data_IF_773467050389
#
_entry.id   IF_773467050389
#
_cell.length_a   1.000
_cell.length_b   1.000
_cell.length_c   1.000
_cell.angle_alpha   90.00
_cell.angle_beta   90.00
_cell.angle_gamma   90.00
#
_symmetry.space_group_name_H-M   'P 1'
#
loop_
_entity.id
_entity.type
_entity.pdbx_description
1 polymer ?
#
# COMPACT_ATOMS: atom_id res chain seq x y z
N UNK A 1 23.65 -6.90 -9.89
CA UNK A 1 22.40 -6.02 -10.43
C UNK A 1 22.22 -5.63 -11.44
N UNK A 2 21.42 -5.49 -12.08
CA UNK A 2 20.94 -5.41 -13.60
C UNK A 2 20.50 -3.48 -13.50
N UNK A 3 20.43 -3.08 -14.75
CA UNK A 3 20.16 -1.92 -14.82
C UNK A 3 18.86 -1.36 -14.11
N UNK A 4 18.55 -1.08 -13.63
CA UNK A 4 17.04 -0.38 -13.35
C UNK A 4 16.70 1.02 -14.16
N UNK A 5 15.75 0.66 -14.89
CA UNK A 5 15.49 1.84 -16.53
C UNK A 5 14.51 2.73 -15.10
N UNK A 6 15.05 3.93 -15.39
CA UNK A 6 14.41 4.67 -14.88
C UNK A 6 13.07 5.75 -15.94
N UNK A 7 12.10 6.04 -15.00
CA UNK A 7 10.52 6.04 -15.87
C UNK A 7 10.02 7.09 -14.79
N UNK A 8 10.26 8.69 -15.55
CA UNK A 8 9.78 9.75 -15.16
C UNK A 8 8.40 9.86 -16.10
N UNK A 9 7.27 10.29 -14.65
CA UNK A 9 5.66 10.72 -15.54
C UNK A 9 5.96 12.27 -14.15
N UNK A 10 5.40 13.25 -15.28
CA UNK A 10 5.47 14.33 -14.90
C UNK A 10 4.43 14.95 -15.67
N UNK A 11 3.06 14.98 -14.95
CA UNK A 11 1.82 15.77 -15.86
C UNK A 11 1.13 16.00 -15.45
N UNK A 12 0.24 17.25 -15.48
CA UNK A 12 -0.56 17.87 -14.16
C UNK A 12 -1.91 17.76 -14.82
N UNK A 13 -2.17 17.39 -16.02
CA UNK A 13 -3.68 16.48 -16.17
C UNK A 13 -4.40 15.05 -15.60
N UNK A 14 -3.28 14.60 -15.37
CA UNK A 14 -3.56 13.23 -15.21
C UNK A 14 -3.93 12.79 -13.96
N UNK A 15 -5.24 12.15 -13.92
CA UNK A 15 -6.05 12.37 -13.38
C UNK A 15 -5.97 10.57 -12.38
N UNK A 16 -5.55 9.63 -13.50
CA UNK A 16 -5.24 8.26 -13.26
C UNK A 16 -4.17 7.45 -13.60
N UNK A 17 -3.65 6.56 -12.99
CA UNK A 17 -2.51 6.05 -13.52
C UNK A 17 -2.56 4.87 -12.44
N UNK A 18 -1.70 3.84 -13.48
CA UNK A 18 -2.07 2.37 -13.53
C UNK A 18 -0.68 1.67 -14.05
N UNK A 19 0.13 0.72 -13.11
CA UNK A 19 1.04 0.26 -12.99
C UNK A 19 0.86 -1.31 -13.24
N UNK A 20 0.95 -1.69 -14.27
CA UNK A 20 0.80 -3.26 -14.56
C UNK A 20 1.71 -4.18 -14.32
N UNK A 21 2.56 -5.26 -14.06
CA UNK A 21 3.50 -6.29 -13.97
C UNK A 21 4.69 -5.30 -13.95
N UNK A 22 4.99 -4.65 -13.55
CA UNK A 22 6.30 -3.84 -12.86
C UNK A 22 7.39 -4.79 -12.72
N UNK A 23 8.59 -5.08 -13.22
CA UNK A 23 9.69 -5.49 -13.10
C UNK A 23 10.90 -4.87 -12.56
N UNK A 24 11.45 -4.55 -12.11
CA UNK A 24 13.34 -3.59 -12.14
C UNK A 24 13.57 -2.37 -12.86
N UNK A 25 11.90 -0.95 -11.82
CA UNK A 25 11.77 0.23 -12.16
C UNK A 25 12.10 1.57 -11.45
N UNK A 26 12.88 2.26 -11.43
CA UNK A 26 12.68 3.36 -10.73
C UNK A 26 11.23 4.46 -10.76
N UNK A 27 10.38 4.57 -10.91
CA UNK A 27 9.73 5.53 -10.94
C UNK A 27 9.38 6.78 -10.07
N UNK A 28 10.12 7.87 -10.95
CA UNK A 28 9.81 9.26 -10.63
C UNK A 28 8.56 10.06 -11.00
N UNK A 29 7.38 10.31 -9.97
CA UNK A 29 6.41 10.51 -10.15
C UNK A 29 5.91 12.15 -9.45
N UNK A 30 5.34 13.05 -10.28
CA UNK A 30 5.34 14.51 -10.25
C UNK A 30 4.07 14.73 -10.99
N UNK A 31 2.91 14.31 -10.23
CA UNK A 31 1.34 14.03 -10.80
C UNK A 31 0.59 15.23 -9.80
N UNK A 32 0.71 16.30 -9.65
CA UNK A 32 -0.50 17.26 -8.98
C UNK A 32 -2.33 16.98 -8.56
N UNK A 33 -2.40 16.52 -9.86
CA UNK A 33 -3.82 16.25 -10.14
C UNK A 33 -3.87 14.56 -9.87
N UNK A 34 -2.94 13.58 -9.63
CA UNK A 34 -3.49 12.18 -9.71
C UNK A 34 -4.63 11.92 -8.40
N UNK A 35 -5.83 11.44 -9.04
CA UNK A 35 -6.58 11.34 -8.25
C UNK A 35 -6.75 9.79 -7.72
N UNK A 36 -5.90 8.81 -8.75
CA UNK A 36 -5.88 6.78 -8.56
C UNK A 36 -5.00 6.74 -8.85
N UNK A 37 -4.49 5.99 -7.98
CA UNK A 37 -3.16 5.25 -8.18
C UNK A 37 -3.52 4.11 -8.11
N UNK A 38 -3.16 2.96 -9.36
CA UNK A 38 -2.87 1.49 -9.05
C UNK A 38 -1.36 0.96 -9.70
N UNK A 39 -0.73 -0.03 -8.41
CA UNK A 39 0.80 -0.12 -8.82
C UNK A 39 0.54 -1.71 -8.84
N UNK A 40 0.59 -2.48 -9.76
CA UNK A 40 0.77 -3.76 -9.19
C UNK A 40 1.98 -4.16 -9.67
N UNK A 41 3.40 -4.92 -8.47
CA UNK A 41 4.41 -5.13 -9.00
C UNK A 41 5.21 -6.07 -8.46
N UNK A 42 5.74 -6.95 -9.00
CA UNK A 42 6.41 -7.90 -8.86
C UNK A 42 7.88 -8.32 -8.68
N UNK A 43 8.58 -7.27 -8.94
CA UNK A 43 10.19 -7.06 -7.84
C UNK A 43 10.03 -5.79 -7.66
N UNK A 44 11.47 -4.81 -6.87
CA UNK A 44 11.99 -3.74 -6.71
C UNK A 44 11.84 -2.62 -7.86
N UNK A 45 10.57 -2.20 -7.67
CA UNK A 45 10.08 -0.87 -7.88
C UNK A 45 11.07 0.08 -6.69
N UNK A 46 11.47 1.13 -7.12
CA UNK A 46 12.10 2.32 -6.25
C UNK A 46 11.31 3.43 -7.08
N UNK A 47 10.59 4.54 -5.91
CA UNK A 47 9.65 5.50 -5.99
C UNK A 47 10.41 6.73 -5.43
N UNK A 48 10.04 7.42 -6.28
CA UNK A 48 10.29 9.13 -6.10
C UNK A 48 8.86 10.07 -5.97
N UNK A 49 8.65 10.30 -5.09
CA UNK A 49 7.25 10.65 -5.37
C UNK A 49 7.12 12.42 -5.09
N UNK A 50 6.38 12.58 -5.69
CA UNK A 50 6.51 14.26 -5.95
C UNK A 50 4.69 14.84 -5.79
N UNK A 51 4.11 15.48 -5.13
CA UNK A 51 2.62 16.37 -5.23
C UNK A 51 1.52 15.13 -5.50
N UNK A 52 1.64 14.78 -4.58
CA UNK A 52 0.44 13.49 -4.40
C UNK A 52 -0.46 13.94 -3.42
N UNK A 53 -0.84 14.83 -2.85
CA UNK A 53 -1.62 15.33 -2.08
C UNK A 53 -2.94 14.87 -2.64
N UNK A 54 -2.98 14.99 -3.99
CA UNK A 54 -4.53 14.43 -4.83
C UNK A 54 -4.86 13.35 -4.64
N UNK A 55 -4.16 12.20 -4.48
CA UNK A 55 -4.74 10.79 -4.46
C UNK A 55 -5.46 10.72 -3.29
N UNK A 56 -6.98 10.20 -3.75
CA UNK A 56 -7.96 9.79 -3.26
C UNK A 56 -8.16 8.24 -2.63
N UNK A 57 -7.74 7.72 -3.91
CA UNK A 57 -7.41 5.96 -3.73
C UNK A 57 -6.42 5.37 -4.19
N UNK A 58 -6.17 4.60 -3.63
CA UNK A 58 -4.78 3.51 -3.72
C UNK A 58 -4.93 2.16 -4.01
N UNK A 59 -4.44 1.43 -5.29
CA UNK A 59 -4.73 0.11 -5.04
C UNK A 59 -3.31 -0.31 -5.52
N UNK A 60 -2.51 -1.24 -4.33
CA UNK A 60 -1.05 -1.30 -4.60
C UNK A 60 -0.77 -3.38 -3.78
N UNK A 61 -0.26 -3.73 -4.97
CA UNK A 61 0.03 -5.24 -4.81
C UNK A 61 1.34 -5.46 -5.03
N UNK A 62 1.91 -6.13 -4.13
CA UNK A 62 3.30 -6.38 -4.20
C UNK A 62 3.11 -7.55 -4.39
N UNK A 63 3.96 -8.73 -5.59
CA UNK A 63 3.66 -10.19 -5.66
C UNK A 63 4.60 -11.03 -5.85
N UNK A 64 5.37 -10.21 -4.99
CA UNK A 64 6.92 -10.58 -4.32
C UNK A 64 7.05 -10.66 -3.02
N UNK A 65 7.24 -12.03 -2.59
CA UNK A 65 7.02 -12.24 -0.88
C UNK A 65 8.76 -11.97 -0.24
N UNK A 66 9.56 -11.49 -1.08
CA UNK A 66 10.78 -11.27 -0.68
C UNK A 66 11.05 -9.83 0.25
N UNK A 67 11.70 -9.92 1.16
CA UNK A 67 11.77 -8.22 2.40
C UNK A 67 12.76 -7.48 1.87
N UNK A 68 13.47 -7.67 0.53
CA UNK A 68 14.58 -7.04 0.06
C UNK A 68 13.36 -5.77 -0.57
N UNK A 69 11.53 -5.86 -0.94
CA UNK A 69 11.00 -4.63 -1.00
C UNK A 69 10.85 -3.82 0.17
N UNK A 70 11.27 -3.91 1.39
CA UNK A 70 10.94 -2.77 2.31
C UNK A 70 11.00 -1.14 2.30
N UNK A 71 12.39 -1.12 1.79
CA UNK A 71 12.60 0.39 2.02
C UNK A 71 11.59 0.98 0.23
N UNK A 72 11.48 0.04 -0.53
CA UNK A 72 10.62 1.28 -1.59
C UNK A 72 9.22 0.86 -1.17
N UNK A 73 8.46 0.03 -0.36
CA UNK A 73 7.60 -0.12 -0.37
C UNK A 73 6.70 1.17 0.87
N UNK A 74 8.24 1.07 1.70
CA UNK A 74 8.45 2.37 2.95
C UNK A 74 8.23 3.83 1.78
N UNK A 75 8.89 3.83 1.03
CA UNK A 75 8.84 5.42 0.38
C UNK A 75 7.52 5.71 -0.17
N UNK A 76 7.36 4.52 -0.80
CA UNK A 76 5.82 4.27 -1.57
C UNK A 76 4.65 4.73 -0.61
N UNK A 77 4.47 4.09 0.65
CA UNK A 77 3.07 4.23 1.67
C UNK A 77 3.27 5.46 2.38
N UNK A 78 4.75 6.24 2.38
CA UNK A 78 4.84 7.74 3.03
C UNK A 78 3.88 8.56 1.95
N UNK A 79 3.98 8.08 0.70
CA UNK A 79 3.71 9.42 -0.36
C UNK A 79 2.37 9.08 -0.36
N UNK A 80 1.44 7.78 -0.26
CA UNK A 80 0.09 7.75 -0.50
C UNK A 80 -0.81 7.67 1.26
N UNK A 81 0.04 8.13 2.31
CA UNK A 81 -0.45 7.90 3.56
C UNK A 81 -2.00 8.90 3.55
N UNK A 82 -2.30 9.75 2.85
CA UNK A 82 -3.37 10.84 2.96
C UNK A 82 -4.58 10.17 2.10
N UNK A 83 -4.62 8.79 1.63
CA UNK A 83 -5.74 8.78 0.96
C UNK A 83 -6.66 8.12 1.88
N UNK A 84 -8.25 8.51 1.08
CA UNK A 84 -9.12 7.68 2.01
C UNK A 84 -9.67 6.45 1.58
N UNK A 85 -9.60 5.81 0.58
CA UNK A 85 -9.91 4.20 0.37
C UNK A 85 -8.37 3.72 -0.42
N UNK A 86 -8.46 2.72 0.49
CA UNK A 86 -6.78 1.82 -0.02
C UNK A 86 -7.44 0.27 -0.60
N UNK A 87 -6.56 -0.33 -0.94
CA UNK A 87 -6.72 -1.56 -1.45
C UNK A 87 -5.49 -2.53 -1.17
N UNK A 88 -5.05 -3.31 -0.76
CA UNK A 88 -3.74 -4.03 -0.19
C UNK A 88 -4.01 -5.31 -0.79
N UNK A 89 -2.78 -6.01 -1.34
CA UNK A 89 -2.67 -7.26 -0.98
C UNK A 89 -1.98 -7.78 0.13
N UNK A 90 -2.21 -9.15 0.71
CA UNK A 90 -1.59 -9.76 1.79
C UNK A 90 0.53 -8.94 1.76
N UNK A 91 0.76 -9.51 1.11
CA UNK A 91 2.49 -9.25 1.08
C UNK A 91 2.51 -7.45 0.94
N UNK A 92 1.47 -6.50 0.44
CA UNK A 92 1.87 -5.35 0.55
C UNK A 92 1.67 -4.76 1.93
N UNK A 93 0.12 -5.42 2.74
CA UNK A 93 0.60 -5.34 4.22
C UNK A 93 1.49 -5.72 4.89
N UNK A 94 1.78 -6.77 4.75
CA UNK A 94 3.54 -7.52 5.55
C UNK A 94 4.49 -6.72 4.93
N UNK A 95 4.83 -5.64 4.00
CA UNK A 95 5.55 -4.90 3.72
C UNK A 95 5.29 -3.03 4.45
N UNK A 96 3.95 -3.28 4.67
CA UNK A 96 3.52 -2.04 5.79
C UNK A 96 4.33 -2.06 7.40
N UNK A 97 5.41 -2.80 7.37
CA UNK A 97 5.81 -3.02 8.78
C UNK A 97 7.03 -1.85 8.64
N UNK A 98 7.26 -1.34 8.47
CA UNK A 98 8.62 0.06 7.89
C UNK A 98 8.39 0.58 9.05
N UNK A 99 9.43 0.57 9.86
CA UNK A 99 9.57 1.98 10.66
C UNK A 99 10.16 3.44 10.31
N UNK A 100 9.72 4.70 11.10
CA UNK A 100 8.35 4.81 11.53
C UNK A 100 7.01 4.52 10.31
N UNK A 101 6.07 3.68 10.80
CA UNK A 101 5.15 3.63 10.47
C UNK A 101 4.50 4.56 9.70
N UNK A 102 3.92 5.07 8.45
CA UNK A 102 3.02 6.05 7.76
C UNK A 102 1.23 6.11 8.08
N UNK A 103 0.93 7.00 8.67
CA UNK A 103 -0.19 7.04 9.30
C UNK A 103 -1.00 7.71 8.23
N UNK A 104 -2.36 6.81 8.46
CA UNK A 104 -3.24 6.68 7.52
C UNK A 104 -4.48 7.92 7.76
N UNK A 105 -4.23 8.74 8.47
CA UNK A 105 -5.83 9.48 8.86
C UNK A 105 -6.92 9.95 8.49
N UNK A 106 -6.59 10.11 7.31
CA UNK A 106 -8.04 10.20 5.75
C UNK A 106 -8.59 9.17 5.63
N UNK A 107 -7.91 7.59 6.16
CA UNK A 107 -8.76 6.38 5.59
C UNK A 107 -9.62 6.24 5.88
N UNK A 108 -11.15 6.15 5.11
CA UNK A 108 -12.09 6.19 5.40
C UNK A 108 -12.80 4.39 5.28
N UNK A 109 -11.59 4.04 3.70
CA UNK A 109 -12.21 2.46 3.34
C UNK A 109 -10.77 1.67 3.08
N UNK A 110 -10.72 0.50 3.89
CA UNK A 110 -9.42 -0.22 3.51
C UNK A 110 -10.00 -1.73 3.34
N UNK A 111 -9.73 -2.13 1.88
CA UNK A 111 -9.71 -3.53 1.18
C UNK A 111 -8.77 -4.52 0.71
N UNK A 112 -8.75 -5.46 1.54
CA UNK A 112 -8.06 -6.94 1.61
C UNK A 112 -8.25 -7.76 0.88
N UNK A 113 -8.94 -7.74 -0.40
CA UNK A 113 -9.29 -8.73 -1.01
C UNK A 113 -8.76 -9.51 -1.95
N UNK A 114 -7.50 -8.94 -2.07
CA UNK A 114 -6.80 -10.10 -3.22
C UNK A 114 -5.66 -10.41 -2.53
N UNK A 115 -5.63 -11.89 -3.47
CA UNK A 115 -4.91 -12.89 -2.65
C UNK A 115 -4.10 -13.35 -3.83
N UNK A 116 -2.73 -13.88 -3.92
CA UNK A 116 -2.19 -15.26 -4.39
C UNK A 116 -0.88 -15.93 -3.35
N UNK A 117 -1.17 -16.39 -3.09
CA UNK A 117 0.15 -17.74 -2.28
C UNK A 117 -0.03 -17.36 -0.79
N UNK A 118 0.67 -18.34 -0.18
CA UNK A 118 0.61 -19.04 1.10
C UNK A 118 1.18 -18.37 1.92
N UNK A 119 0.43 -17.11 2.23
CA UNK A 119 0.97 -15.82 3.34
C UNK A 119 0.68 -16.10 5.17
N UNK A 120 1.49 -15.99 5.60
CA UNK A 120 1.89 -16.50 7.32
C UNK A 120 1.27 -14.87 7.57
N UNK A 121 0.45 -15.03 8.23
CA UNK A 121 0.01 -13.41 8.48
C UNK A 121 0.41 -13.37 10.07
N UNK A 122 1.09 -14.09 10.94
CA UNK A 122 1.62 -14.12 12.01
C UNK A 122 2.77 -12.76 11.78
N UNK A 123 3.41 -12.19 11.11
CA UNK A 123 4.53 -11.28 10.60
C UNK A 123 3.76 -9.98 10.35
N UNK A 124 2.57 -9.82 10.26
CA UNK A 124 1.61 -8.84 9.59
C UNK A 124 0.78 -7.88 10.92
N UNK A 125 1.42 -8.26 11.63
CA UNK A 125 0.12 -7.70 12.97
C UNK A 125 0.57 -5.84 13.28
N UNK A 126 1.87 -5.70 12.50
CA UNK A 126 2.24 -4.39 13.49
C UNK A 126 1.51 -3.46 12.08
N UNK A 127 1.36 -3.79 10.70
CA UNK A 127 1.22 -2.64 9.71
C UNK A 127 -0.15 -2.61 9.68
N UNK A 128 -1.02 -3.88 9.70
CA UNK A 128 -2.44 -4.04 10.07
C UNK A 128 -2.77 -3.16 10.98
N UNK A 129 -2.09 -3.24 12.62
CA UNK A 129 -2.50 -2.38 13.88
C UNK A 129 -2.88 -1.24 13.64
N UNK A 130 -1.53 -0.60 13.06
CA UNK A 130 -1.12 0.75 12.37
C UNK A 130 -2.43 1.06 11.55
N UNK A 131 -2.73 0.48 10.61
CA UNK A 131 -3.83 1.03 9.42
C UNK A 131 -5.24 1.11 10.57
N UNK A 132 -5.59 -0.04 11.54
CA UNK A 132 -6.44 0.20 11.99
C UNK A 132 -6.63 1.08 13.40
N UNK A 133 -5.63 1.69 13.82
CA UNK A 133 -5.32 2.77 14.95
C UNK A 133 -5.30 3.89 14.52
N UNK A 134 -4.76 3.92 13.83
CA UNK A 134 -4.47 5.34 12.43
C UNK A 134 -5.67 6.32 11.85
N UNK A 135 -6.54 5.93 11.89
CA UNK A 135 -7.75 6.01 10.34
C UNK A 135 -8.81 6.09 10.52
N UNK A 136 -9.83 6.56 9.99
CA UNK A 136 -11.37 7.06 10.55
C UNK A 136 -11.95 5.74 9.43
N UNK A 137 -11.65 4.49 9.72
CA UNK A 137 -12.05 3.91 8.80
C UNK A 137 -13.92 3.71 9.17
N UNK A 138 -14.35 3.77 7.94
CA UNK A 138 -16.18 3.00 7.74
C UNK A 138 -16.63 2.16 7.11
N UNK A 139 -15.84 1.71 6.36
CA UNK A 139 -15.59 0.26 5.34
C UNK A 139 -14.53 -0.13 5.49
N UNK A 140 -14.74 -1.39 5.72
CA UNK A 140 -13.37 -2.84 6.19
C UNK A 140 -13.42 -4.15 5.22
N UNK A 141 -12.57 -4.23 4.28
CA UNK A 141 -13.24 -5.37 3.73
C UNK A 141 -11.81 -6.46 3.90
N UNK A 142 -11.91 -7.69 4.45
CA UNK A 142 -10.96 -8.42 4.47
C UNK A 142 -11.18 -9.83 4.84
N UNK A 143 -10.14 -10.45 3.91
CA UNK A 143 -10.82 -12.50 4.69
C UNK A 143 -10.43 -12.82 5.83
N UNK A 144 -11.19 -13.61 5.72
CA UNK A 144 -11.45 -14.39 7.10
C UNK A 144 -10.34 -14.68 8.08
N UNK A 145 -9.32 -15.30 7.02
CA UNK A 145 -8.25 -15.88 7.94
C UNK A 145 -7.31 -14.28 8.41
N UNK A 146 -7.64 -12.95 7.98
CA UNK A 146 -7.10 -12.32 8.36
C UNK A 146 -7.43 -11.81 10.09
N UNK A 147 -8.92 -12.07 10.04
CA UNK A 147 -9.05 -11.88 11.62
C UNK A 147 -8.73 -13.06 12.87
N UNK A 148 -8.50 -13.83 11.87
CA UNK A 148 -8.05 -14.97 13.14
C UNK A 148 -6.52 -14.65 13.74
N UNK A 149 -5.38 -13.63 12.56
CA UNK A 149 -4.13 -13.33 12.97
C UNK A 149 -4.50 -12.17 13.91
N UNK A 150 -5.26 -11.74 13.58
CA UNK A 150 -5.71 -10.01 14.41
C UNK A 150 -4.87 -10.49 16.18
N UNK A 151 -5.03 -9.56 17.30
CA UNK A 151 -4.11 -9.37 18.36
C UNK A 151 -6.46 -9.55 19.06
N UNK A 152 -6.55 -10.32 19.95
CA UNK A 152 -7.69 -9.64 20.71
C UNK A 152 -8.46 -8.08 21.01
N UNK A 153 -7.55 -7.73 20.96
CA UNK A 153 -7.99 -5.93 21.63
C UNK A 153 -8.27 -5.26 20.08
N UNK A 154 -7.62 -5.78 19.00
CA UNK A 154 -7.88 -5.14 17.86
C UNK A 154 -8.93 -5.70 17.29
N UNK A 155 -9.20 -7.14 17.29
CA UNK A 155 -10.58 -7.62 17.16
C UNK A 155 -11.91 -7.05 17.36
N UNK A 156 -11.72 -6.30 18.70
CA UNK A 156 -12.94 -5.69 19.54
C UNK A 156 -13.51 -4.61 18.72
N UNK A 157 -12.71 -4.06 17.61
CA UNK A 157 -12.73 -2.89 16.32
C UNK A 157 -13.92 -3.28 15.69
N UNK A 158 -14.14 -4.38 15.58
CA UNK A 158 -15.02 -5.19 14.62
C UNK A 158 -16.71 -5.34 15.31
N UNK A 159 -16.49 -5.81 15.58
CA UNK A 159 -17.87 -5.93 16.87
C UNK A 159 -18.65 -4.58 16.88
N UNK A 160 -19.43 -3.84 15.90
CA UNK A 160 -20.68 -3.01 15.89
C UNK A 160 -21.44 -3.41 14.50
#
# INVERSE_FOLDING_TARGET
MGNMSNINISHHLLKRWTILHSYTHYFMIDTPNLANFKSISHEVTGYSLKNLESIVSADIHFVSEYNYLQADATALFRGICNVRSLVLSATSLMLLSCEPLPVFANLMELDMRHYYGLIDWSSSDKGLETLLTSSQLEKLYFIQEVLCSLPAESALLFVV
#
